data_IF_638504547069
#
_entry.id   IF_638504547069
#
_cell.length_a   1.000
_cell.length_b   1.000
_cell.length_c   1.000
_cell.angle_alpha   90.00
_cell.angle_beta   90.00
_cell.angle_gamma   90.00
#
_symmetry.space_group_name_H-M   'P 1'
#
loop_
_entity.id
_entity.type
_entity.pdbx_description
1 polymer ?
#
# COMPACT_ATOMS: atom_id res chain seq x y z
N UNK A 1 -3.12 -22.45 -3.23
CA UNK A 1 -3.87 -21.19 -2.47
C UNK A 1 -4.53 -20.06 -3.70
N UNK A 2 -5.63 -19.84 -4.05
CA UNK A 2 -5.82 -19.11 -4.95
C UNK A 2 -5.68 -18.00 -4.83
N UNK A 3 -5.37 -17.23 -6.14
CA UNK A 3 -4.92 -15.64 -6.25
C UNK A 3 -5.31 -14.55 -5.97
N UNK A 4 -6.67 -14.97 -5.90
CA UNK A 4 -7.76 -13.91 -5.36
C UNK A 4 -7.38 -13.89 -3.61
N UNK A 5 -7.53 -15.20 -3.34
CA UNK A 5 -7.17 -15.26 -1.74
C UNK A 5 -5.99 -14.66 -0.93
N UNK A 6 -4.51 -14.89 -1.93
CA UNK A 6 -3.37 -14.04 -1.55
C UNK A 6 -3.59 -12.52 -1.87
N UNK A 7 -3.89 -12.22 -2.88
CA UNK A 7 -4.64 -10.72 -2.84
C UNK A 7 -5.50 -9.74 -1.26
N UNK A 8 -6.28 -10.69 -1.28
CA UNK A 8 -6.84 -10.12 -0.34
C UNK A 8 -6.63 -10.42 1.14
N UNK A 9 -5.85 -11.27 1.49
CA UNK A 9 -4.78 -11.75 3.08
C UNK A 9 -3.87 -10.64 3.02
N UNK A 10 -3.13 -10.57 1.66
CA UNK A 10 -2.04 -9.70 1.88
C UNK A 10 -2.11 -7.85 2.01
N UNK A 11 -3.32 -7.68 1.02
CA UNK A 11 -3.99 -6.39 1.08
C UNK A 11 -4.41 -5.79 2.57
N UNK A 12 -5.60 -6.85 3.21
CA UNK A 12 -5.77 -6.99 4.78
C UNK A 12 -4.45 -6.65 5.96
N UNK A 13 -3.48 -7.07 5.33
CA UNK A 13 -2.17 -6.87 5.71
C UNK A 13 -1.75 -5.25 6.20
N UNK A 14 -1.45 -5.06 4.91
CA UNK A 14 -1.35 -3.38 4.20
C UNK A 14 -1.97 -2.46 5.29
N UNK A 15 -3.53 -3.04 4.64
CA UNK A 15 -4.52 -2.09 5.39
C UNK A 15 -4.73 -1.90 7.06
N UNK A 16 -4.18 -3.00 7.63
CA UNK A 16 -4.20 -2.93 9.11
C UNK A 16 -2.82 -2.95 9.33
N UNK A 17 -1.81 -2.64 9.33
CA UNK A 17 -0.86 -2.05 9.12
C UNK A 17 -0.57 -0.48 9.48
N UNK A 18 -0.64 -0.16 8.16
CA UNK A 18 -1.25 1.59 8.02
C UNK A 18 -2.11 1.51 9.10
N UNK A 19 -3.50 1.63 8.78
CA UNK A 19 -4.94 1.93 9.96
C UNK A 19 -4.10 1.93 11.34
N UNK A 20 -3.74 0.90 11.83
CA UNK A 20 -2.77 0.59 13.22
C UNK A 20 -1.82 1.38 13.53
N UNK A 21 -1.22 1.61 12.56
CA UNK A 21 0.36 2.90 12.68
C UNK A 21 -0.56 4.03 13.03
N UNK A 22 -1.71 4.62 11.93
CA UNK A 22 -2.36 5.93 11.83
C UNK A 22 -3.22 5.98 13.91
N UNK A 23 -3.58 4.77 14.11
CA UNK A 23 -4.23 4.72 15.14
C UNK A 23 -3.03 4.92 16.75
N UNK A 24 -1.94 4.05 16.51
CA UNK A 24 -0.72 4.14 17.07
C UNK A 24 -0.39 5.34 17.21
N UNK A 25 -0.07 5.93 16.66
CA UNK A 25 0.26 7.73 15.68
C UNK A 25 -1.03 8.63 16.74
N UNK A 26 -1.78 8.37 16.88
CA UNK A 26 -3.15 9.29 17.61
C UNK A 26 -2.96 9.16 19.34
N UNK A 27 -2.60 7.48 19.67
CA UNK A 27 -2.41 7.19 20.98
C UNK A 27 -1.04 8.19 21.65
N UNK A 28 -0.13 8.23 20.84
CA UNK A 28 1.16 8.52 21.17
C UNK A 28 1.49 10.41 21.25
N UNK A 29 -0.15 10.97 20.76
CA UNK A 29 -0.29 12.67 20.44
C UNK A 29 0.88 12.99 19.21
N UNK A 30 0.97 12.01 18.16
CA UNK A 30 2.17 12.36 16.98
C UNK A 30 1.21 12.99 15.28
N UNK A 31 -0.15 12.51 15.70
CA UNK A 31 -0.74 12.60 14.35
C UNK A 31 -0.72 13.69 13.67
N UNK A 32 -0.08 14.78 14.06
CA UNK A 32 0.05 15.71 13.18
C UNK A 32 1.34 15.54 12.21
N UNK A 33 2.27 14.84 12.90
CA UNK A 33 4.06 14.77 11.92
C UNK A 33 3.73 13.95 10.60
N UNK A 34 3.44 14.65 9.60
CA UNK A 34 3.17 14.11 8.86
C UNK A 34 4.19 13.09 7.45
N UNK A 35 5.22 13.60 7.59
CA UNK A 35 6.59 12.79 7.88
C UNK A 35 6.59 11.26 7.97
N UNK A 36 5.95 11.27 9.00
CA UNK A 36 5.51 9.40 9.15
C UNK A 36 5.14 8.62 8.23
N UNK A 37 3.98 9.40 7.54
CA UNK A 37 3.51 9.14 6.13
C UNK A 37 4.58 8.14 5.24
N UNK A 38 5.45 8.71 4.76
CA UNK A 38 7.02 8.27 4.25
C UNK A 38 7.05 6.58 4.59
N UNK A 39 6.56 6.14 6.21
CA UNK A 39 6.53 5.03 6.41
C UNK A 39 5.30 3.89 5.56
N UNK A 40 4.49 4.96 5.27
CA UNK A 40 3.58 3.90 4.31
C UNK A 40 4.06 2.80 3.46
N UNK A 41 4.69 3.58 2.50
CA UNK A 41 5.77 2.73 1.30
C UNK A 41 6.54 1.31 1.89
N UNK A 42 6.68 1.37 3.54
CA UNK A 42 7.04 0.59 3.71
C UNK A 42 6.07 -1.17 4.37
N UNK A 43 5.26 -0.46 4.45
CA UNK A 43 3.95 -1.02 4.55
C UNK A 43 3.51 -2.20 3.42
N UNK A 44 3.53 -0.88 2.01
CA UNK A 44 2.73 -1.19 0.79
C UNK A 44 3.92 -2.13 0.12
N UNK A 45 5.08 -2.10 0.18
CA UNK A 45 6.37 -2.63 -0.15
C UNK A 45 6.51 -3.96 0.36
N UNK A 46 6.03 -4.01 1.66
CA UNK A 46 5.87 -5.21 2.64
C UNK A 46 5.17 -5.90 2.26
N UNK A 47 3.77 -5.82 1.77
CA UNK A 47 2.62 -6.53 1.77
C UNK A 47 2.64 -6.95 0.35
N UNK A 48 3.04 -5.92 -0.68
CA UNK A 48 2.95 -6.94 -1.92
C UNK A 48 4.22 -7.43 -2.30
N UNK A 49 5.36 -7.47 -2.04
CA UNK A 49 6.37 -8.59 -1.68
C UNK A 49 6.09 -9.77 -1.03
N UNK A 50 5.09 -9.63 -0.08
CA UNK A 50 4.42 -11.44 0.47
C UNK A 50 3.59 -11.26 -0.29
N UNK A 51 2.68 -11.08 -1.23
CA UNK A 51 2.13 -11.64 -2.34
C UNK A 51 2.22 -12.15 -3.07
N UNK A 52 3.23 -11.92 -3.57
CA UNK A 52 4.17 -12.23 -5.01
C UNK A 52 5.04 -13.11 -4.14
N UNK A 53 6.12 -12.90 -3.15
CA UNK A 53 6.66 -14.50 -2.63
C UNK A 53 5.47 -15.72 -2.35
N UNK A 54 4.20 -15.20 -1.57
CA UNK A 54 3.00 -16.59 -1.58
C UNK A 54 2.97 -17.22 -2.94
N UNK A 55 2.98 -16.32 -3.98
CA UNK A 55 2.66 -16.95 -5.43
C UNK A 55 3.68 -17.69 -5.77
N UNK A 56 4.76 -17.31 -5.86
CA UNK A 56 6.09 -17.76 -6.57
C UNK A 56 6.06 -19.27 -5.31
N UNK A 57 5.96 -19.21 -4.31
CA UNK A 57 7.11 -20.18 -3.14
C UNK A 57 5.72 -21.16 -3.02
N UNK A 58 4.01 -20.97 -2.64
CA UNK A 58 2.99 -21.66 -2.25
C UNK A 58 2.72 -22.24 -3.59
N UNK A 59 2.10 -21.52 -4.52
CA UNK A 59 1.47 -21.86 -5.69
C UNK A 59 2.61 -22.43 -6.73
N UNK A 60 3.82 -22.42 -6.94
CA UNK A 60 4.86 -22.59 -7.79
C UNK A 60 4.81 -21.30 -9.04
N UNK A 61 3.68 -20.73 -9.21
CA UNK A 61 3.89 -19.94 -9.84
C UNK A 61 5.02 -18.13 -10.12
N UNK A 62 6.01 -18.77 -11.07
CA UNK A 62 6.57 -17.56 -11.47
C UNK A 62 6.61 -16.85 -12.95
N UNK A 63 5.19 -16.49 -13.31
CA UNK A 63 5.04 -15.87 -14.59
C UNK A 63 4.37 -14.45 -13.96
N UNK A 64 5.44 -14.00 -14.86
CA UNK A 64 5.82 -12.53 -14.62
C UNK A 64 4.61 -11.30 -14.37
N UNK A 65 3.58 -11.75 -15.59
CA UNK A 65 2.24 -10.73 -15.54
C UNK A 65 1.48 -11.47 -14.33
N UNK A 66 1.41 -12.58 -14.31
CA UNK A 66 0.64 -12.94 -12.98
C UNK A 66 0.90 -12.21 -11.46
N UNK A 67 2.53 -12.61 -11.58
CA UNK A 67 3.25 -11.62 -9.78
C UNK A 67 3.11 -10.43 -9.92
N UNK A 68 2.93 -9.89 -11.55
CA UNK A 68 3.22 -8.22 -11.38
C UNK A 68 1.54 -7.97 -10.82
N UNK A 69 0.51 -8.38 -11.97
CA UNK A 69 -0.75 -7.92 -10.94
C UNK A 69 -1.71 -8.28 -10.08
N UNK A 70 -1.08 -9.28 -9.17
CA UNK A 70 -0.94 -9.87 -8.27
C UNK A 70 -0.68 -8.71 -7.08
N UNK A 71 0.72 -8.56 -7.40
CA UNK A 71 1.26 -7.46 -6.44
C UNK A 71 0.50 -6.10 -6.38
N UNK A 72 0.36 -5.77 -8.12
CA UNK A 72 -0.03 -4.40 -8.32
C UNK A 72 -1.83 -4.66 -7.16
N UNK A 73 -2.42 -5.47 -8.07
CA UNK A 73 -3.96 -5.73 -7.19
C UNK A 73 -3.77 -5.85 -5.50
N UNK A 74 -2.72 -6.67 -4.84
CA UNK A 74 -3.02 -6.66 -3.46
C UNK A 74 -2.58 -4.87 -2.90
N UNK A 75 -1.60 -3.96 -3.77
CA UNK A 75 -1.02 -2.86 -3.36
C UNK A 75 -2.70 -1.92 -3.07
N UNK A 76 -3.03 -2.10 -4.13
CA UNK A 76 -4.47 -1.38 -4.64
C UNK A 76 -5.93 -1.50 -3.80
N UNK A 77 -5.98 -3.00 -3.80
CA UNK A 77 -6.90 -2.91 -2.29
C UNK A 77 -6.49 -2.66 -1.35
N UNK A 78 -5.48 -2.96 -0.96
CA UNK A 78 -5.18 -2.01 0.60
C UNK A 78 -4.92 -0.48 1.05
N UNK A 79 -4.71 -0.24 -0.30
CA UNK A 79 -4.89 1.34 -0.16
C UNK A 79 -5.94 1.86 0.00
N UNK A 80 -7.27 1.23 -1.23
CA UNK A 80 -8.93 1.62 -1.28
C UNK A 80 -8.83 1.23 0.26
N UNK A 81 -8.68 0.33 1.01
CA UNK A 81 -9.21 0.17 2.07
C UNK A 81 -8.51 1.19 3.41
N UNK A 82 -7.18 1.45 3.07
CA UNK A 82 -7.04 2.75 4.05
C UNK A 82 -7.79 4.07 3.61
N UNK A 83 -7.93 4.49 2.37
CA UNK A 83 -8.42 5.54 2.04
C UNK A 83 -10.09 5.79 2.37
N UNK A 84 -10.42 4.50 2.48
CA UNK A 84 -11.77 4.31 2.72
C UNK A 84 -12.34 4.71 4.21
N UNK A 85 -11.05 3.93 5.36
CA UNK A 85 -11.39 4.19 6.51
C UNK A 85 -10.73 5.59 7.20
N UNK A 86 -10.10 6.30 6.50
CA UNK A 86 -9.70 7.51 6.36
C UNK A 86 -10.63 8.68 6.33
N UNK A 87 -11.48 8.34 4.84
CA UNK A 87 -13.26 9.46 4.50
C UNK A 87 -13.95 8.82 5.81
N UNK A 88 -14.54 7.91 6.29
CA UNK A 88 -15.60 7.23 7.67
C UNK A 88 -14.50 8.17 8.38
N UNK A 89 -13.35 8.00 8.81
CA UNK A 89 -12.69 8.27 10.17
C UNK A 89 -13.17 10.08 10.33
N UNK A 90 -12.88 10.66 9.39
CA UNK A 90 -12.77 12.46 9.19
C UNK A 90 -14.80 12.60 9.32
N UNK A 91 -15.42 11.81 8.14
CA UNK A 91 -16.52 12.37 8.34
C UNK A 91 -17.78 11.78 9.72
N UNK A 92 -17.33 10.64 10.47
CA UNK A 92 -17.96 10.37 11.37
C UNK A 92 -16.89 10.49 12.58
N UNK A 93 -16.08 10.81 12.56
CA UNK A 93 -15.24 10.53 14.23
C UNK A 93 -14.83 11.74 14.62
N UNK A 94 -13.74 12.01 13.47
CA UNK A 94 -12.81 13.52 13.91
C UNK A 94 -12.40 14.18 12.68
N UNK A 95 -13.05 15.06 12.37
CA UNK A 95 -12.55 16.18 11.04
C UNK A 95 -11.28 16.95 11.34
N UNK A 96 -10.66 16.89 13.00
CA UNK A 96 -9.17 17.83 13.10
C UNK A 96 -8.42 17.10 11.91
N UNK A 97 -8.29 15.58 11.65
CA UNK A 97 -7.77 14.96 10.51
C UNK A 97 -7.63 15.68 8.95
N UNK A 98 -8.63 16.54 8.75
CA UNK A 98 -9.05 16.61 7.05
C UNK A 98 -8.48 18.64 7.35
N UNK A 99 -8.41 19.14 8.70
CA UNK A 99 -7.46 20.43 8.75
C UNK A 99 -6.14 20.40 8.63
N UNK A 100 -5.54 19.31 9.36
CA UNK A 100 -3.92 18.84 8.93
C UNK A 100 -3.76 18.38 7.52
N UNK A 101 -4.68 17.77 6.77
CA UNK A 101 -4.85 17.81 5.48
C UNK A 101 -4.79 18.41 4.20
N UNK A 102 -5.47 19.74 5.17
CA UNK A 102 -5.76 20.76 3.66
C UNK A 102 -4.19 21.41 4.07
N UNK A 103 -4.26 21.88 5.62
CA UNK A 103 -2.98 23.04 5.34
C UNK A 103 -0.77 22.06 4.68
N UNK A 104 -1.10 20.82 4.56
CA UNK A 104 0.09 20.21 4.02
C UNK A 104 -0.24 19.49 2.85
N UNK A 105 -1.00 19.54 1.89
CA UNK A 105 -1.74 19.42 1.14
C UNK A 105 -0.55 19.82 -0.03
N UNK A 106 -0.14 19.26 -0.79
CA UNK A 106 0.73 19.33 -1.61
C UNK A 106 0.19 19.83 -3.12
N UNK A 107 -1.44 20.20 -3.29
CA UNK A 107 -2.18 20.36 -4.32
C UNK A 107 -2.98 21.51 -4.00
N UNK A 108 -2.50 22.53 -2.80
CA UNK A 108 -3.51 23.76 -2.57
C UNK A 108 -3.86 23.95 -1.27
N UNK A 109 -3.90 24.81 -1.20
CA UNK A 109 -5.06 25.33 0.51
C UNK A 109 -6.49 25.43 0.22
N UNK A 110 -7.28 25.27 1.00
CA UNK A 110 -8.23 24.83 0.93
C UNK A 110 -9.29 23.91 -0.02
N UNK A 111 -8.85 22.78 0.06
CA UNK A 111 -9.29 21.42 -0.63
C UNK A 111 -10.17 20.92 0.10
N UNK A 112 -11.61 20.57 -0.10
CA UNK A 112 -12.93 19.77 -0.07
C UNK A 112 -12.27 18.69 0.03
N UNK A 113 -12.89 17.52 0.98
CA UNK A 113 -12.66 16.13 1.80
C UNK A 113 -12.81 15.35 0.39
N UNK A 114 -13.66 15.20 -1.29
CA UNK A 114 -13.03 14.66 -2.37
C UNK A 114 -11.76 15.34 -2.99
N UNK A 115 -11.40 16.24 -3.17
CA UNK A 115 -10.22 16.87 -3.72
C UNK A 115 -8.99 16.27 -3.31
N UNK A 116 -8.97 15.67 -1.41
CA UNK A 116 -8.13 15.68 -0.93
C UNK A 116 -7.77 13.97 -1.11
N UNK A 117 -9.01 13.44 -1.21
CA UNK A 117 -9.21 11.64 -1.13
C UNK A 117 -8.84 11.08 -2.77
N UNK A 118 -9.20 12.68 -3.78
CA UNK A 118 -8.52 12.29 -5.35
C UNK A 118 -7.09 12.20 -5.15
N UNK A 119 -6.53 13.34 -4.70
CA UNK A 119 -5.00 13.47 -4.98
C UNK A 119 -4.34 12.45 -4.26
N UNK A 120 -4.77 12.17 -3.09
CA UNK A 120 -3.94 10.72 -2.82
C UNK A 120 -4.05 9.22 -2.98
N UNK A 121 -5.58 8.93 -3.96
CA UNK A 121 -5.45 7.88 -4.40
C UNK A 121 -4.48 7.92 -5.45
N UNK A 122 -4.25 9.28 -6.70
CA UNK A 122 -3.48 9.12 -7.39
C UNK A 122 -1.93 9.05 -6.92
N UNK A 123 -1.40 9.46 -5.73
CA UNK A 123 0.02 9.00 -5.41
C UNK A 123 -0.09 7.71 -5.12
N UNK A 124 -0.90 7.35 -4.14
CA UNK A 124 -1.22 5.86 -3.60
C UNK A 124 -1.01 4.79 -4.70
N UNK A 125 -1.89 4.93 -5.87
CA UNK A 125 -1.57 4.07 -7.05
C UNK A 125 0.01 4.45 -7.90
N UNK A 126 0.19 5.37 -7.94
CA UNK A 126 1.57 5.39 -8.50
C UNK A 126 2.62 4.87 -7.49
N UNK A 127 2.52 5.05 -6.52
CA UNK A 127 3.28 4.37 -5.50
C UNK A 127 2.93 2.70 -5.46
N UNK A 128 1.92 2.20 -5.74
CA UNK A 128 2.08 0.65 -5.94
C UNK A 128 2.32 0.50 -7.14
N UNK A 129 2.30 1.14 -8.19
CA UNK A 129 2.82 0.67 -9.52
C UNK A 129 3.97 0.55 -9.30
N UNK A 130 4.76 1.77 -8.68
CA UNK A 130 6.10 1.76 -8.42
C UNK A 130 6.82 0.21 -7.91
N UNK A 131 6.16 0.34 -6.40
CA UNK A 131 6.27 -0.77 -5.63
C UNK A 131 6.42 -2.39 -6.19
N UNK A 132 5.61 -2.53 -6.87
CA UNK A 132 5.33 -3.59 -7.83
C UNK A 132 6.14 -3.61 -8.91
N UNK A 133 6.53 -2.99 -9.73
CA UNK A 133 7.83 -2.73 -10.89
C UNK A 133 8.98 -3.34 -10.09
N UNK A 134 9.12 -2.51 -9.06
CA UNK A 134 10.81 -2.49 -7.90
C UNK A 134 10.62 -3.89 -7.91
N UNK A 135 10.13 -4.45 -7.33
CA UNK A 135 9.61 -6.01 -6.48
C UNK A 135 10.04 -7.31 -7.66
N UNK A 136 9.18 -6.95 -8.82
CA UNK A 136 9.06 -7.91 -9.87
C UNK A 136 10.53 -7.72 -10.66
N UNK A 137 11.47 -6.88 -10.97
CA UNK A 137 12.29 -6.39 -10.95
C UNK A 137 13.42 -7.63 -10.02
N UNK A 138 13.27 -6.89 -8.74
CA UNK A 138 13.90 -7.88 -7.54
C UNK A 138 14.01 -9.44 -8.37
N UNK A 139 12.74 -10.04 -8.36
CA UNK A 139 12.29 -11.05 -8.19
C UNK A 139 12.55 -12.02 -9.89
N UNK A 140 12.76 -11.05 -10.81
CA UNK A 140 13.22 -11.26 -12.12
C UNK A 140 14.69 -11.82 -11.97
N UNK A 141 15.38 -11.02 -11.44
CA UNK A 141 17.28 -11.28 -10.87
C UNK A 141 17.01 -12.63 -10.40
N UNK A 142 16.73 -12.97 -9.21
CA UNK A 142 16.60 -13.56 -8.37
C UNK A 142 16.45 -15.29 -9.33
N UNK A 143 15.66 -15.40 -10.10
CA UNK A 143 15.44 -16.46 -10.85
C UNK A 143 16.20 -16.81 -11.44
N UNK A 144 17.34 -15.68 -11.93
CA UNK A 144 18.27 -16.18 -12.96
C UNK A 144 19.57 -16.76 -11.97
N UNK A 145 19.54 -16.12 -11.53
CA UNK A 145 20.42 -16.68 -9.86
C UNK A 145 20.22 -18.27 -9.74
N UNK A 146 19.20 -17.89 -9.39
CA UNK A 146 18.31 -19.69 -9.01
C UNK A 146 18.70 -21.00 -9.87
N UNK A 147 18.92 -20.23 -11.53
CA UNK A 147 19.20 -21.08 -12.32
C UNK A 147 20.46 -21.76 -12.70
N UNK A 148 21.33 -20.57 -12.34
CA UNK A 148 22.45 -20.35 -13.03
C UNK A 148 23.44 -21.28 -11.69
N UNK A 149 23.17 -21.22 -10.58
CA UNK A 149 23.66 -21.84 -9.43
C UNK A 149 23.06 -23.35 -9.41
N UNK A 150 22.60 -23.93 -10.39
CA UNK A 150 21.89 -25.25 -10.58
C UNK A 150 22.51 -26.30 -11.84
N UNK A 151 23.36 -25.30 -12.97
CA UNK A 151 24.16 -25.74 -13.90
C UNK A 151 25.33 -25.97 -13.79
#
# INVERSE_FOLDING_TARGET
>A
MTNQKIVFKNAAKIYVAIVGFYFFMKLIGMSDIIEFRILNILFVIWGINSSIKNNIFQNMDNNYLTNLSIGFSTGLLGILGVITSMVIYITLIDDSLMMTLQTTSFWGNNLTLPKVVFSMTIEAMASCVISTFILMQYWKKHKIESLIKHS
#
